data_IF_572175186713
#
_entry.id   IF_572175186713
#
_cell.length_a   1.000
_cell.length_b   1.000
_cell.length_c   1.000
_cell.angle_alpha   90.00
_cell.angle_beta   90.00
_cell.angle_gamma   90.00
#
_symmetry.space_group_name_H-M   'P 1'
#
loop_
_entity.id
_entity.type
_entity.pdbx_description
1 polymer ?
#
# COMPACT_ATOMS: atom_id res chain seq x y z
N UNK A 1 98.36 18.13 -39.14
CA UNK A 1 97.84 17.70 -37.16
C UNK A 1 96.98 16.34 -38.02
N UNK A 2 96.99 15.17 -36.78
CA UNK A 2 96.46 14.14 -36.80
C UNK A 2 95.13 14.11 -36.08
N UNK A 3 94.44 13.20 -36.82
CA UNK A 3 93.32 13.09 -35.63
C UNK A 3 92.76 11.38 -35.91
N UNK A 4 92.94 10.74 -34.76
CA UNK A 4 92.79 9.23 -34.97
C UNK A 4 91.47 8.67 -35.36
N UNK A 5 91.12 7.64 -35.61
CA UNK A 5 89.89 7.01 -36.52
C UNK A 5 89.35 6.44 -35.27
N UNK A 6 88.30 6.48 -34.69
CA UNK A 6 87.70 5.16 -34.26
C UNK A 6 86.37 5.86 -33.27
N UNK A 7 85.13 5.75 -34.11
CA UNK A 7 83.89 5.46 -33.60
C UNK A 7 83.18 4.50 -34.90
N UNK A 8 83.03 3.16 -34.03
CA UNK A 8 82.29 1.99 -34.49
C UNK A 8 80.81 2.55 -34.96
N UNK A 9 80.25 2.74 -35.88
CA UNK A 9 78.67 2.95 -36.42
C UNK A 9 78.36 1.59 -35.59
N UNK A 10 77.16 1.98 -35.04
CA UNK A 10 76.16 0.83 -34.90
C UNK A 10 75.19 0.43 -35.18
N UNK A 11 75.64 -0.77 -35.81
CA UNK A 11 74.88 -1.54 -37.69
C UNK A 11 73.25 -1.79 -36.49
N UNK A 12 72.29 -0.90 -36.63
CA UNK A 12 70.97 -0.84 -36.71
C UNK A 12 70.44 -2.23 -37.59
N UNK A 13 70.06 -3.30 -36.53
CA UNK A 13 69.13 -4.35 -37.75
C UNK A 13 68.19 -4.16 -38.50
N UNK A 14 68.48 -3.51 -39.83
CA UNK A 14 67.15 -3.75 -40.66
C UNK A 14 66.41 -4.85 -40.83
N UNK A 15 65.21 -4.72 -39.75
CA UNK A 15 64.18 -5.67 -39.88
C UNK A 15 63.57 -5.65 -41.20
N UNK A 16 63.86 -6.04 -42.16
CA UNK A 16 63.02 -6.30 -43.41
C UNK A 16 61.70 -7.23 -42.51
N UNK A 17 60.27 -5.88 -43.22
CA UNK A 17 58.88 -6.63 -42.68
C UNK A 17 59.16 -7.29 -44.10
N UNK A 18 59.00 -8.67 -43.80
CA UNK A 18 58.75 -8.91 -45.00
C UNK A 18 57.28 -9.33 -45.00
N UNK A 19 56.59 -8.28 -45.76
CA UNK A 19 55.21 -8.19 -45.95
C UNK A 19 54.44 -9.21 -46.20
N UNK A 20 54.08 -10.65 -45.66
CA UNK A 20 53.39 -11.71 -46.45
C UNK A 20 52.33 -11.44 -47.06
N UNK A 21 52.11 -11.12 -48.37
CA UNK A 21 51.31 -10.63 -49.45
C UNK A 21 50.06 -11.38 -48.72
N UNK A 22 49.20 -10.62 -48.09
CA UNK A 22 47.65 -11.20 -47.54
C UNK A 22 46.58 -11.70 -48.61
N UNK A 23 46.00 -12.46 -49.17
CA UNK A 23 45.38 -13.08 -50.22
C UNK A 23 43.73 -12.17 -49.37
N UNK A 24 43.00 -12.02 -50.65
CA UNK A 24 41.70 -10.68 -49.84
C UNK A 24 40.96 -12.38 -48.90
N UNK A 25 41.15 -13.61 -49.22
CA UNK A 25 40.78 -14.70 -48.45
C UNK A 25 41.05 -14.10 -46.88
N UNK A 26 42.27 -13.89 -46.43
CA UNK A 26 43.26 -13.82 -45.14
C UNK A 26 42.51 -12.41 -44.80
N UNK A 27 41.66 -11.40 -45.56
CA UNK A 27 40.89 -10.05 -44.78
C UNK A 27 40.01 -10.59 -44.48
N UNK A 28 39.28 -11.50 -44.90
CA UNK A 28 37.89 -11.47 -45.12
C UNK A 28 37.75 -12.53 -43.77
N UNK A 29 38.44 -13.34 -43.37
CA UNK A 29 38.47 -14.12 -42.16
C UNK A 29 39.07 -13.35 -41.19
N UNK A 30 40.04 -12.69 -41.06
CA UNK A 30 39.84 -11.70 -40.14
C UNK A 30 39.16 -10.64 -39.71
N UNK A 31 38.41 -10.25 -40.46
CA UNK A 31 36.94 -9.44 -40.44
C UNK A 31 35.80 -10.74 -40.02
N UNK A 32 35.62 -11.41 -40.16
CA UNK A 32 34.76 -12.66 -39.80
C UNK A 32 34.99 -13.00 -38.67
N UNK A 33 36.09 -13.15 -38.17
CA UNK A 33 36.45 -12.98 -36.70
C UNK A 33 36.50 -12.68 -35.99
N UNK A 34 36.59 -10.96 -36.45
CA UNK A 34 36.68 -9.79 -35.34
C UNK A 34 35.23 -9.64 -35.41
N UNK A 35 34.24 -9.62 -36.16
CA UNK A 35 33.01 -9.62 -36.60
C UNK A 35 32.15 -10.40 -35.72
N UNK A 36 32.50 -11.75 -35.79
CA UNK A 36 31.88 -12.68 -35.11
C UNK A 36 32.15 -12.97 -33.20
N UNK A 37 33.73 -12.43 -32.94
CA UNK A 37 34.14 -12.32 -31.46
C UNK A 37 33.07 -10.84 -31.28
N UNK A 38 32.54 -9.89 -31.46
CA UNK A 38 31.72 -8.76 -31.19
C UNK A 38 30.16 -9.14 -30.94
N UNK A 39 29.69 -9.60 -31.85
CA UNK A 39 28.42 -9.99 -32.33
C UNK A 39 28.44 -11.21 -31.46
N UNK A 40 29.08 -12.14 -31.19
CA UNK A 40 28.80 -13.32 -29.93
C UNK A 40 28.77 -12.62 -28.25
N UNK A 41 30.11 -11.40 -28.25
CA UNK A 41 29.75 -11.04 -27.14
C UNK A 41 28.87 -10.05 -27.21
N UNK A 42 27.95 -9.24 -28.29
CA UNK A 42 26.62 -8.67 -28.29
C UNK A 42 25.56 -9.52 -27.75
N UNK A 43 25.32 -10.62 -28.44
CA UNK A 43 24.50 -11.91 -28.17
C UNK A 43 24.42 -12.05 -26.71
N UNK A 44 25.71 -12.86 -26.31
CA UNK A 44 26.01 -13.27 -24.77
C UNK A 44 25.57 -12.34 -23.54
N UNK A 45 25.80 -10.70 -23.86
CA UNK A 45 25.29 -9.65 -23.16
C UNK A 45 23.69 -9.57 -23.07
N UNK A 46 22.76 -9.55 -24.37
CA UNK A 46 21.31 -9.33 -24.72
C UNK A 46 21.30 -10.94 -23.69
N UNK A 47 21.77 -12.15 -24.33
CA UNK A 47 21.07 -13.27 -23.41
C UNK A 47 21.07 -13.24 -21.14
N UNK A 48 21.87 -12.31 -21.16
CA UNK A 48 22.91 -12.42 -19.59
C UNK A 48 21.49 -11.42 -19.25
N UNK A 49 21.68 -10.70 -19.79
CA UNK A 49 20.35 -9.55 -19.74
C UNK A 49 19.14 -10.10 -19.39
N UNK A 50 18.49 -10.34 -20.55
CA UNK A 50 17.35 -11.42 -20.45
C UNK A 50 17.12 -11.80 -19.30
N UNK A 51 18.18 -12.91 -18.73
CA UNK A 51 18.14 -13.85 -17.58
C UNK A 51 17.92 -13.12 -16.23
N UNK A 52 18.38 -12.28 -16.15
CA UNK A 52 18.48 -10.99 -15.62
C UNK A 52 17.53 -10.31 -15.28
N UNK A 53 16.68 -9.74 -16.05
CA UNK A 53 15.39 -9.11 -15.91
C UNK A 53 14.57 -10.57 -16.12
N UNK A 54 13.97 -11.47 -15.96
CA UNK A 54 13.62 -12.66 -15.52
C UNK A 54 13.09 -12.88 -14.11
N UNK A 55 15.03 -12.98 -13.54
CA UNK A 55 15.05 -13.01 -12.23
C UNK A 55 15.02 -12.33 -11.40
N UNK A 56 14.70 -10.96 -11.90
CA UNK A 56 14.50 -9.90 -11.02
C UNK A 56 12.74 -9.71 -10.99
N UNK A 57 12.50 -9.80 -12.10
CA UNK A 57 10.63 -9.87 -12.09
C UNK A 57 9.96 -10.98 -11.27
N UNK A 58 10.70 -12.06 -10.98
CA UNK A 58 10.28 -13.20 -10.35
C UNK A 58 10.19 -12.40 -9.09
N UNK A 59 11.76 -12.07 -8.70
CA UNK A 59 11.19 -11.62 -7.23
C UNK A 59 10.68 -10.71 -6.99
N UNK A 60 10.69 -9.59 -7.50
CA UNK A 60 9.26 -8.81 -7.35
C UNK A 60 8.00 -9.15 -7.20
N UNK A 61 7.32 -10.17 -8.32
CA UNK A 61 6.67 -10.95 -8.37
C UNK A 61 6.01 -11.39 -7.07
N UNK A 62 6.94 -12.23 -6.40
CA UNK A 62 7.02 -13.08 -5.09
C UNK A 62 6.43 -12.21 -4.27
N UNK A 63 7.50 -11.32 -4.08
CA UNK A 63 7.21 -10.03 -2.68
C UNK A 63 6.09 -8.82 -3.13
N UNK A 64 5.93 -8.72 -4.33
CA UNK A 64 4.02 -7.95 -4.50
C UNK A 64 2.77 -8.98 -4.25
N UNK A 65 3.42 -10.45 -4.49
CA UNK A 65 2.32 -11.14 -4.33
C UNK A 65 1.94 -11.16 -2.81
N UNK A 66 3.05 -11.38 -1.84
CA UNK A 66 2.97 -11.63 -0.26
C UNK A 66 2.30 -10.52 0.43
N UNK A 67 2.78 -8.96 -0.16
CA UNK A 67 2.36 -8.19 0.03
C UNK A 67 0.43 -7.90 -0.06
N UNK A 68 0.17 -8.06 -1.29
CA UNK A 68 -1.37 -7.94 -1.33
C UNK A 68 -1.78 -9.14 -0.94
N UNK A 69 -1.54 -10.35 -0.73
CA UNK A 69 -1.98 -11.40 0.18
C UNK A 69 -2.24 -11.11 1.88
N UNK A 70 -0.82 -10.10 2.21
CA UNK A 70 -1.48 -10.15 3.45
C UNK A 70 -2.17 -8.78 3.54
N UNK A 71 -2.34 -7.68 2.62
CA UNK A 71 -3.24 -6.35 2.38
C UNK A 71 -5.05 -7.30 2.66
N UNK A 72 -4.87 -7.85 1.68
CA UNK A 72 -6.81 -8.82 1.32
C UNK A 72 -7.11 -9.32 2.83
N UNK A 73 -6.39 -9.85 3.91
CA UNK A 73 -6.69 -9.93 5.33
C UNK A 73 -6.72 -9.21 6.00
N UNK A 74 -6.13 -7.94 5.62
CA UNK A 74 -6.59 -6.64 6.52
C UNK A 74 -7.79 -5.97 6.20
N UNK A 75 -7.86 -5.65 4.73
CA UNK A 75 -8.65 -4.98 4.15
C UNK A 75 -10.10 -5.48 4.85
N UNK A 76 -10.31 -6.94 4.75
CA UNK A 76 -11.46 -7.72 5.49
C UNK A 76 -11.64 -7.44 6.78
N UNK A 77 -10.99 -7.28 7.82
CA UNK A 77 -10.58 -6.95 9.36
C UNK A 77 -11.15 -5.57 9.02
N UNK A 78 -10.49 -4.65 8.47
CA UNK A 78 -10.84 -3.15 8.16
C UNK A 78 -12.26 -2.55 7.72
N UNK A 79 -13.03 -3.64 6.83
CA UNK A 79 -14.25 -3.68 6.50
C UNK A 79 -15.21 -4.17 7.50
N UNK A 80 -15.45 -5.15 8.06
CA UNK A 80 -15.80 -5.49 8.83
C UNK A 80 -15.80 -4.81 10.42
N UNK A 81 -14.96 -4.27 10.35
CA UNK A 81 -14.95 -2.65 11.74
C UNK A 81 -15.70 -1.78 11.63
N UNK A 82 -15.93 -1.33 10.38
CA UNK A 82 -16.15 0.14 10.09
C UNK A 82 -17.64 -0.64 9.55
N UNK A 83 -18.45 -1.41 9.48
CA UNK A 83 -19.64 -2.47 9.59
C UNK A 83 -19.65 -1.99 11.08
N UNK A 84 -19.38 -2.32 12.08
CA UNK A 84 -19.79 -2.55 13.11
C UNK A 84 -19.88 -0.70 14.03
N UNK A 85 -19.24 0.00 13.27
CA UNK A 85 -18.77 1.51 13.73
C UNK A 85 -20.36 2.49 12.75
N UNK A 86 -20.44 1.78 11.68
CA UNK A 86 -21.66 2.14 10.75
C UNK A 86 -23.06 1.85 11.43
N UNK A 87 -23.18 0.59 12.20
CA UNK A 87 -24.04 0.09 12.63
C UNK A 87 -24.30 1.14 13.84
N UNK A 88 -23.59 0.92 14.79
CA UNK A 88 -23.29 1.62 16.33
C UNK A 88 -24.06 3.13 15.51
N UNK A 89 -23.43 4.14 14.53
CA UNK A 89 -23.88 5.58 14.05
C UNK A 89 -25.26 5.69 14.24
N UNK A 90 -25.83 4.54 13.28
CA UNK A 90 -27.25 4.35 13.11
C UNK A 90 -28.01 4.14 14.16
N UNK A 91 -27.98 3.29 15.11
CA UNK A 91 -28.48 3.07 16.57
C UNK A 91 -28.49 3.88 17.32
N UNK A 92 -27.55 5.11 17.21
CA UNK A 92 -27.13 6.32 18.14
C UNK A 92 -28.48 7.43 17.57
N UNK A 93 -28.34 7.39 15.80
CA UNK A 93 -29.19 8.50 14.98
C UNK A 93 -30.53 7.94 15.86
N UNK A 94 -31.00 7.01 15.70
CA UNK A 94 -32.51 5.99 16.02
C UNK A 94 -32.82 6.62 17.46
N UNK A 95 -31.45 6.91 18.33
CA UNK A 95 -31.97 6.75 19.81
C UNK A 95 -32.48 8.14 20.20
N UNK A 96 -31.78 8.73 19.46
CA UNK A 96 -31.95 10.70 19.53
C UNK A 96 -32.96 11.06 19.02
N UNK A 97 -33.48 10.27 17.88
CA UNK A 97 -35.47 10.96 17.27
C UNK A 97 -36.08 10.37 18.40
N UNK A 98 -36.54 9.40 19.29
CA UNK A 98 -37.47 9.51 20.20
C UNK A 98 -37.12 8.53 21.38
N UNK A 99 -36.11 8.70 21.85
CA UNK A 99 -35.42 8.61 23.55
C UNK A 99 -34.88 9.10 24.29
N UNK A 100 -35.37 9.17 25.73
CA UNK A 100 -34.91 9.89 26.52
C UNK A 100 -32.70 9.93 26.53
N UNK A 101 -32.08 10.91 26.82
CA UNK A 101 -31.18 11.35 27.41
C UNK A 101 -30.77 11.35 28.53
N UNK A 102 -31.56 12.05 29.38
CA UNK A 102 -31.23 11.66 31.17
C UNK A 102 -31.08 10.42 32.04
N UNK A 103 -31.63 8.93 31.14
CA UNK A 103 -31.14 7.75 31.51
C UNK A 103 -31.09 6.79 30.65
N UNK A 104 -29.46 6.24 30.45
CA UNK A 104 -29.35 6.11 29.02
C UNK A 104 -29.00 4.07 29.14
N UNK A 105 -29.39 3.32 28.27
CA UNK A 105 -28.95 2.21 28.38
C UNK A 105 -27.22 1.62 28.87
N UNK A 106 -26.90 0.48 28.71
CA UNK A 106 -25.69 -0.03 28.33
C UNK A 106 -25.64 0.14 27.11
N UNK A 107 -26.98 -0.53 26.24
CA UNK A 107 -26.96 -0.33 24.46
C UNK A 107 -26.68 0.76 24.26
N UNK A 108 -26.87 1.94 24.70
CA UNK A 108 -26.41 3.45 24.32
C UNK A 108 -24.77 3.88 24.16
N UNK A 109 -24.47 3.17 25.43
CA UNK A 109 -23.08 3.53 25.98
C UNK A 109 -22.10 3.02 24.96
N UNK A 110 -22.54 1.92 24.95
CA UNK A 110 -21.24 0.67 23.80
C UNK A 110 -21.71 1.32 22.24
N UNK A 111 -23.22 1.62 21.99
CA UNK A 111 -22.84 2.13 20.86
C UNK A 111 -22.41 3.72 20.25
N UNK A 112 -22.34 4.53 21.61
CA UNK A 112 -21.63 6.16 21.83
C UNK A 112 -20.46 5.64 21.65
N UNK A 113 -19.15 4.08 22.44
CA UNK A 113 -18.31 4.07 21.98
C UNK A 113 -17.71 3.70 20.65
N UNK A 114 -18.50 3.27 20.36
CA UNK A 114 -18.19 2.49 18.66
C UNK A 114 -18.26 3.76 17.38
N UNK A 115 -19.32 4.11 17.78
CA UNK A 115 -20.06 5.23 16.98
C UNK A 115 -19.07 6.70 16.66
N UNK A 116 -19.02 6.94 18.30
CA UNK A 116 -18.26 8.24 18.03
C UNK A 116 -17.20 8.31 18.83
N UNK A 117 -17.09 7.89 20.36
CA UNK A 117 -15.84 7.85 21.16
C UNK A 117 -14.81 7.37 20.62
N UNK A 118 -14.12 5.97 20.05
CA UNK A 118 -13.27 5.23 19.34
C UNK A 118 -13.22 5.43 18.25
N UNK A 119 -12.02 6.17 17.98
CA UNK A 119 -11.16 6.23 16.67
C UNK A 119 -10.71 4.65 16.46
N UNK A 120 -11.82 3.72 16.18
CA UNK A 120 -11.35 2.31 15.66
C UNK A 120 -10.13 2.22 14.61
N UNK A 121 -9.47 1.63 14.55
CA UNK A 121 -8.17 1.37 13.69
C UNK A 121 -9.01 1.02 12.31
N UNK A 122 -10.32 2.03 11.95
CA UNK A 122 -10.86 1.60 10.66
C UNK A 122 -10.32 1.79 9.05
N UNK A 123 -8.76 2.81 9.38
CA UNK A 123 -8.05 3.41 8.65
C UNK A 123 -7.58 1.58 8.21
N UNK A 124 -7.18 1.96 6.75
CA UNK A 124 -6.93 0.87 5.92
C UNK A 124 -5.53 1.64 4.79
N UNK A 125 -4.17 1.11 5.33
CA UNK A 125 -3.38 1.10 4.98
C UNK A 125 -2.45 -0.27 4.00
N UNK A 126 -2.51 0.14 3.01
CA UNK A 126 -2.17 -0.44 2.15
C UNK A 126 -0.40 -0.23 2.29
N UNK A 127 -0.17 -1.66 2.02
CA UNK A 127 1.70 -1.99 1.89
C UNK A 127 2.01 -1.57 -0.09
N UNK A 128 3.18 -0.66 0.50
CA UNK A 128 3.07 -0.01 -1.17
C UNK A 128 4.79 0.08 -1.38
N UNK A 129 5.60 -0.78 -0.37
CA UNK A 129 6.84 -1.11 -1.21
C UNK A 129 7.05 -1.58 -2.04
N UNK A 130 6.49 -2.54 -2.77
CA UNK A 130 7.22 -3.60 -4.04
C UNK A 130 6.08 -2.29 -5.16
N UNK A 131 4.85 -2.09 -4.87
CA UNK A 131 4.40 -0.96 -5.77
C UNK A 131 5.15 -0.21 -6.24
N UNK A 132 5.87 0.81 -4.90
CA UNK A 132 6.58 2.22 -5.32
C UNK A 132 7.71 1.72 -6.16
N UNK A 133 8.50 0.48 -5.90
CA UNK A 133 10.14 -0.03 -6.26
C UNK A 133 8.98 0.04 -7.78
N UNK A 134 8.63 -0.80 -8.28
CA UNK A 134 8.00 -1.33 -9.63
C UNK A 134 7.98 0.04 -10.53
N UNK A 135 7.15 1.26 -10.23
CA UNK A 135 7.22 2.55 -10.33
C UNK A 135 8.48 3.16 -10.61
N UNK A 136 9.35 3.16 -9.32
CA UNK A 136 10.43 4.18 -9.44
C UNK A 136 11.61 3.45 -10.01
N UNK A 137 12.12 2.23 -9.65
CA UNK A 137 12.75 1.93 -10.79
C UNK A 137 12.66 1.24 -12.51
N UNK A 138 11.52 1.65 -12.96
CA UNK A 138 11.30 1.22 -14.27
C UNK A 138 11.12 -0.04 -14.73
N UNK A 139 11.61 -1.08 -13.21
CA UNK A 139 10.85 -2.47 -13.50
C UNK A 139 9.94 -2.89 -13.60
N UNK A 140 8.67 -2.56 -13.77
CA UNK A 140 7.60 -3.01 -14.48
C UNK A 140 7.49 -3.44 -15.82
N UNK A 141 8.63 -2.70 -16.71
CA UNK A 141 9.22 -3.48 -17.85
C UNK A 141 9.41 -4.67 -17.84
N UNK A 142 9.61 -4.88 -16.84
CA UNK A 142 9.96 -6.55 -16.86
C UNK A 142 9.06 -7.54 -17.15
N UNK A 143 7.83 -7.18 -16.38
CA UNK A 143 6.17 -8.15 -16.39
C UNK A 143 5.81 -7.61 -17.77
N UNK A 144 6.17 -8.81 -18.47
CA UNK A 144 5.21 -8.85 -20.24
C UNK A 144 4.08 -8.52 -20.16
N UNK A 145 3.36 -9.08 -19.34
CA UNK A 145 2.04 -9.22 -19.50
C UNK A 145 1.09 -7.83 -19.30
N UNK A 146 0.88 -6.97 -20.06
CA UNK A 146 0.22 -6.18 -20.49
C UNK A 146 -1.03 -5.70 -19.30
N UNK A 147 -1.93 -6.52 -18.94
CA UNK A 147 -3.00 -6.82 -18.02
C UNK A 147 -2.07 -6.28 -16.89
N UNK A 148 -1.27 -7.49 -16.42
CA UNK A 148 -0.54 -7.21 -15.11
C UNK A 148 -0.01 -5.75 -14.53
N UNK A 149 0.95 -5.03 -15.84
CA UNK A 149 0.80 -3.93 -15.75
C UNK A 149 -0.32 -2.45 -15.42
N UNK A 150 -1.29 -2.85 -16.20
CA UNK A 150 -2.16 -2.48 -16.33
C UNK A 150 -2.93 -2.58 -15.19
N UNK A 151 -3.22 -3.81 -13.87
CA UNK A 151 -3.88 -3.90 -12.94
C UNK A 151 -2.76 -3.02 -11.61
N UNK A 152 -1.82 -3.10 -11.66
CA UNK A 152 -1.00 -2.75 -10.98
C UNK A 152 -0.77 -1.32 -10.77
N UNK A 153 -1.20 -0.49 -12.24
CA UNK A 153 -1.22 1.15 -11.84
C UNK A 153 -2.60 1.02 -11.80
N UNK A 154 -3.83 0.13 -11.82
CA UNK A 154 -5.18 0.61 -11.26
C UNK A 154 -5.17 0.74 -9.74
N UNK A 155 -4.12 -0.68 -9.27
CA UNK A 155 -3.88 -0.73 -7.45
C UNK A 155 -3.66 0.35 -7.17
N UNK A 156 -2.34 1.05 -7.47
CA UNK A 156 -1.73 2.30 -7.57
C UNK A 156 -2.59 3.71 -6.87
N UNK A 157 -4.04 3.69 -7.99
CA UNK A 157 -5.05 4.72 -8.60
C UNK A 157 -6.02 4.00 -7.17
N UNK A 158 -6.48 3.03 -6.68
CA UNK A 158 -7.20 2.85 -5.77
C UNK A 158 -6.72 2.74 -4.51
N UNK A 159 -5.64 2.75 -4.76
CA UNK A 159 -4.83 3.29 -3.12
C UNK A 159 -5.01 4.70 -2.47
N UNK A 160 -4.73 5.53 -3.84
CA UNK A 160 -4.97 6.99 -3.66
C UNK A 160 -6.23 7.30 -3.42
N UNK A 161 -7.21 6.80 -4.23
CA UNK A 161 -8.74 7.23 -3.71
C UNK A 161 -8.54 6.38 -2.27
N UNK A 162 -8.36 5.42 -1.98
CA UNK A 162 -8.66 5.68 -0.22
C UNK A 162 -8.19 6.14 0.55
N UNK A 163 -6.53 6.62 0.23
CA UNK A 163 -6.63 7.75 1.02
C UNK A 163 -6.84 9.10 1.14
N UNK A 164 -7.13 9.84 0.16
CA UNK A 164 -8.39 10.45 -0.13
C UNK A 164 -9.46 10.47 0.55
N UNK A 165 -10.11 10.24 -0.05
CA UNK A 165 -11.24 9.21 1.02
C UNK A 165 -11.13 9.02 2.90
N UNK A 166 -9.86 8.93 3.41
CA UNK A 166 -9.98 8.81 4.92
C UNK A 166 -9.87 9.83 5.41
N UNK A 167 -9.08 10.94 4.27
CA UNK A 167 -8.63 12.03 4.52
C UNK A 167 -9.83 12.82 5.10
N UNK A 168 -10.90 12.71 3.67
CA UNK A 168 -12.18 13.67 4.34
C UNK A 168 -12.81 13.21 4.99
N UNK A 169 -12.72 11.66 5.53
CA UNK A 169 -13.65 11.12 6.75
C UNK A 169 -12.74 11.65 8.07
N UNK A 170 -11.44 11.78 7.91
CA UNK A 170 -11.15 12.62 9.38
C UNK A 170 -11.29 14.01 9.58
N UNK A 171 -11.33 14.65 8.24
CA UNK A 171 -12.17 16.34 8.31
C UNK A 171 -13.51 16.11 8.76
N UNK A 172 -14.39 15.34 8.32
CA UNK A 172 -15.95 15.30 8.91
C UNK A 172 -15.96 14.90 10.51
N UNK A 173 -14.75 13.92 10.48
CA UNK A 173 -14.97 13.78 12.20
C UNK A 173 -14.43 15.02 13.13
N UNK A 174 -13.55 15.38 12.56
CA UNK A 174 -13.09 16.57 13.26
C UNK A 174 -14.18 17.78 13.36
N UNK A 175 -14.75 17.87 12.13
CA UNK A 175 -15.64 19.08 12.10
C UNK A 175 -17.08 18.79 12.89
N UNK A 176 -17.62 17.52 12.76
CA UNK A 176 -18.70 17.20 13.24
C UNK A 176 -19.18 16.33 14.42
N UNK A 177 -18.40 15.37 14.52
CA UNK A 177 -18.10 13.88 15.62
C UNK A 177 -17.26 14.77 17.21
N UNK A 178 -16.09 15.10 16.44
CA UNK A 178 -15.22 15.61 18.05
C UNK A 178 -15.96 16.52 18.83
N UNK A 179 -16.69 17.94 18.56
CA UNK A 179 -17.37 18.45 19.12
C UNK A 179 -18.64 17.98 20.18
N UNK A 180 -18.84 16.69 19.72
CA UNK A 180 -20.15 15.95 20.12
C UNK A 180 -19.05 14.99 21.21
N UNK A 181 -17.94 14.41 21.10
CA UNK A 181 -16.96 13.67 22.54
C UNK A 181 -16.80 15.03 23.53
N UNK A 182 -16.71 16.06 23.23
CA UNK A 182 -16.02 17.64 24.11
C UNK A 182 -17.27 17.72 24.92
N UNK A 183 -18.54 17.95 24.38
CA UNK A 183 -20.00 18.40 24.81
C UNK A 183 -20.30 17.09 25.73
N UNK A 184 -20.58 16.16 25.09
CA UNK A 184 -21.79 15.11 25.79
C UNK A 184 -20.68 13.80 26.21
N UNK A 185 -19.34 13.51 25.98
CA UNK A 185 -19.15 12.46 26.06
C UNK A 185 -18.48 12.41 27.87
N UNK A 186 -19.00 11.20 28.80
CA UNK A 186 -18.38 11.04 30.26
C UNK A 186 -17.58 10.52 30.58
N UNK A 187 -16.42 11.53 30.47
CA UNK A 187 -15.06 10.97 30.95
C UNK A 187 -14.73 10.20 32.03
N UNK A 188 -15.99 10.54 33.42
CA UNK A 188 -16.10 9.30 34.32
C UNK A 188 -16.20 8.16 34.14
N UNK A 189 -17.26 7.82 33.39
CA UNK A 189 -17.40 6.57 33.00
C UNK A 189 -16.06 5.72 32.20
N UNK A 190 -15.72 6.90 31.29
CA UNK A 190 -14.24 6.50 30.37
C UNK A 190 -13.41 6.09 30.99
N UNK A 191 -12.88 6.77 32.62
CA UNK A 191 -11.97 6.32 33.56
C UNK A 191 -11.83 4.65 34.02
N UNK A 192 -14.05 4.45 34.23
CA UNK A 192 -13.97 3.14 34.81
C UNK A 192 -14.04 2.26 34.06
N UNK A 193 -14.29 2.58 32.94
CA UNK A 193 -14.30 1.51 31.82
C UNK A 193 -12.79 1.02 31.39
N UNK A 194 -12.09 1.35 31.52
CA UNK A 194 -10.56 1.55 31.04
C UNK A 194 -9.73 1.07 31.98
N UNK A 195 -10.09 1.23 33.98
CA UNK A 195 -9.41 0.46 35.04
C UNK A 195 -7.70 0.88 34.38
N UNK A 196 -7.29 1.84 34.02
CA UNK A 196 -5.15 1.99 34.30
C UNK A 196 -4.98 1.48 33.13
N UNK A 197 -6.05 0.81 31.62
CA UNK A 197 -5.12 0.36 30.68
C UNK A 197 -5.24 1.30 29.36
N UNK A 198 -4.41 1.43 28.29
CA UNK A 198 -4.52 2.17 27.28
C UNK A 198 -5.76 2.14 26.62
N UNK A 199 -6.58 3.00 26.01
CA UNK A 199 -7.82 3.10 25.25
C UNK A 199 -7.63 2.42 23.83
N UNK A 200 -8.96 1.64 23.62
CA UNK A 200 -8.53 0.29 22.46
C UNK A 200 -10.04 -0.43 22.93
N UNK A 201 -10.78 -0.39 20.93
CA UNK A 201 -11.67 -0.97 20.89
C UNK A 201 -11.86 -2.43 21.55
N UNK A 202 -11.02 -2.90 21.97
CA UNK A 202 -11.12 -4.35 22.31
C UNK A 202 -11.34 -3.81 24.19
N UNK A 203 -11.35 -3.19 24.68
CA UNK A 203 -12.14 -2.45 26.16
C UNK A 203 -13.39 -1.94 25.91
N UNK A 204 -13.92 -1.61 24.42
CA UNK A 204 -15.46 -1.65 24.37
C UNK A 204 -15.96 -3.36 24.39
N UNK A 205 -15.12 -4.12 23.28
CA UNK A 205 -15.63 -5.06 23.16
C UNK A 205 -15.73 -5.67 24.58
N UNK A 206 -14.97 -6.00 25.30
CA UNK A 206 -14.68 -6.47 26.68
C UNK A 206 -16.05 -6.17 27.82
N UNK A 207 -16.50 -4.77 27.27
CA UNK A 207 -17.62 -4.30 28.16
C UNK A 207 -18.99 -4.68 27.58
N UNK A 208 -19.08 -4.82 26.25
CA UNK A 208 -20.24 -5.11 25.23
C UNK A 208 -20.47 -6.41 26.01
N UNK A 209 -19.79 -6.90 25.72
CA UNK A 209 -19.79 -8.56 26.22
C UNK A 209 -20.03 -9.21 27.94
N UNK A 210 -19.98 -8.66 28.51
CA UNK A 210 -19.68 -8.59 29.96
C UNK A 210 -21.12 -8.47 30.56
N UNK A 211 -21.00 -8.81 32.20
CA UNK A 211 -23.03 -8.28 32.68
C UNK A 211 -22.76 -7.07 33.02
N UNK A 212 -21.69 -6.75 33.19
CA UNK A 212 -20.72 -5.16 33.92
C UNK A 212 -22.04 -4.20 33.48
N UNK A 213 -22.44 -3.48 34.64
CA UNK A 213 -23.33 -1.87 33.49
C UNK A 213 -22.52 -0.64 34.75
N UNK A 214 -21.63 0.16 33.83
CA UNK A 214 -21.18 0.92 34.35
C UNK A 214 -22.09 2.37 33.77
N UNK A 215 -22.66 3.36 35.26
CA UNK A 215 -23.25 4.51 34.26
C UNK A 215 -22.47 5.37 33.71
N UNK A 216 -23.70 5.69 32.31
CA UNK A 216 -22.76 6.49 31.44
C UNK A 216 -24.00 7.75 31.51
N UNK A 217 -23.58 9.13 31.81
CA UNK A 217 -24.46 10.21 31.40
C UNK A 217 -24.33 11.06 30.75
N UNK A 218 -25.09 11.62 29.81
CA UNK A 218 -25.00 12.39 28.89
C UNK A 218 -24.99 13.31 29.17
N UNK A 219 -23.37 14.13 28.88
CA UNK A 219 -23.23 15.30 29.62
C UNK A 219 -23.81 16.58 28.89
N UNK A 220 -23.96 18.01 29.39
CA UNK A 220 -24.26 18.93 28.45
C UNK A 220 -25.92 18.90 27.85
N UNK A 221 -26.61 18.13 28.51
CA UNK A 221 -28.36 18.16 27.42
C UNK A 221 -28.44 19.71 27.44
N UNK A 222 -28.45 20.78 27.88
CA UNK A 222 -29.06 21.61 27.46
C UNK A 222 -28.71 22.31 26.35
N UNK A 223 -27.54 21.79 26.02
CA UNK A 223 -26.28 22.15 24.71
C UNK A 223 -26.61 21.23 23.28
N UNK A 224 -27.74 19.86 23.45
CA UNK A 224 -27.72 19.07 22.41
C UNK A 224 -28.36 19.77 21.16
N UNK A 225 -27.77 20.08 20.33
CA UNK A 225 -28.83 20.23 19.09
C UNK A 225 -29.05 18.70 18.27
N UNK A 226 -29.88 18.16 18.63
CA UNK A 226 -30.51 17.07 18.19
C UNK A 226 -30.57 16.47 16.39
N UNK A 227 -31.26 17.64 15.52
CA UNK A 227 -31.23 17.82 14.72
C UNK A 227 -30.00 17.44 13.67
N UNK A 228 -29.31 18.97 14.15
CA UNK A 228 -27.55 18.98 13.63
C UNK A 228 -26.89 17.25 14.14
N UNK A 229 -27.11 16.89 15.17
CA UNK A 229 -26.65 15.72 15.71
C UNK A 229 -26.81 14.41 14.93
N UNK A 230 -27.83 14.08 14.75
CA UNK A 230 -28.74 13.24 13.53
C UNK A 230 -27.47 13.14 12.31
N UNK A 231 -28.08 14.75 11.34
CA UNK A 231 -27.24 15.08 10.40
C UNK A 231 -25.59 14.56 10.03
N UNK A 232 -24.88 15.05 11.30
CA UNK A 232 -23.68 15.03 11.52
C UNK A 232 -23.39 13.48 11.63
N UNK A 233 -23.83 12.74 12.42
CA UNK A 233 -23.80 11.14 12.14
C UNK A 233 -24.50 10.36 10.84
N UNK A 234 -24.71 11.51 9.92
CA UNK A 234 -25.27 10.68 9.28
C UNK A 234 -24.40 10.80 8.20
N UNK A 235 -23.86 12.28 7.93
CA UNK A 235 -22.26 12.42 6.82
C UNK A 235 -21.39 11.59 7.01
N UNK A 236 -21.10 11.52 8.54
CA UNK A 236 -19.97 10.72 8.84
C UNK A 236 -20.06 9.05 8.59
N UNK A 237 -21.20 8.72 9.39
CA UNK A 237 -21.65 7.64 8.98
C UNK A 237 -21.57 6.95 7.30
N UNK A 238 -22.69 7.76 6.77
CA UNK A 238 -23.54 6.98 5.05
C UNK A 238 -22.69 7.81 4.19
N UNK A 239 -22.17 9.14 4.55
CA UNK A 239 -21.49 9.82 2.92
C UNK A 239 -19.72 9.83 3.22
N UNK A 240 -19.27 9.53 4.87
CA UNK A 240 -18.32 8.80 5.20
C UNK A 240 -17.51 8.05 4.40
N UNK A 241 -17.78 6.94 5.85
CA UNK A 241 -17.53 5.40 6.03
C UNK A 241 -18.26 4.62 5.02
N UNK A 242 -19.71 4.50 4.86
CA UNK A 242 -20.46 3.39 4.24
C UNK A 242 -19.91 3.55 2.77
N UNK A 243 -19.77 4.98 2.17
CA UNK A 243 -19.10 5.01 1.04
C UNK A 243 -17.99 4.76 0.55
N UNK A 244 -16.80 5.26 1.63
CA UNK A 244 -15.52 4.58 1.67
C UNK A 244 -15.56 3.17 1.30
N UNK A 245 -16.07 2.28 2.35
CA UNK A 245 -16.04 0.99 2.32
C UNK A 245 -16.53 0.16 0.81
N UNK A 246 -17.91 0.89 0.72
CA UNK A 246 -18.66 0.11 0.07
C UNK A 246 -18.06 0.26 -1.58
N UNK A 247 -17.67 1.63 -2.13
CA UNK A 247 -16.88 1.69 -3.16
C UNK A 247 -15.59 1.80 -3.32
N UNK A 248 -14.36 2.10 -2.52
CA UNK A 248 -13.00 2.28 -2.22
C UNK A 248 -12.42 1.65 -1.89
N UNK A 249 -12.98 0.60 -1.00
CA UNK A 249 -12.47 -0.69 -0.23
C UNK A 249 -12.55 -1.88 -1.40
N UNK A 250 -14.21 -1.75 -1.78
CA UNK A 250 -14.44 -2.86 -2.80
C UNK A 250 -13.60 -3.02 -3.99
N UNK A 251 -13.29 -1.74 -4.51
CA UNK A 251 -12.30 -1.83 -5.83
C UNK A 251 -10.80 -1.84 -5.61
N UNK A 252 -10.39 -1.46 -4.64
CA UNK A 252 -9.32 -2.08 -3.88
C UNK A 252 -8.88 -3.70 -3.80
N UNK A 253 -9.95 -4.15 -3.20
CA UNK A 253 -10.71 -5.74 -3.24
C UNK A 253 -10.40 -6.20 -4.85
N UNK A 254 -11.52 -5.94 -5.31
CA UNK A 254 -11.36 -6.82 -6.79
C UNK A 254 -10.19 -6.52 -7.25
N UNK A 255 -9.30 -5.40 -7.44
CA UNK A 255 -8.09 -5.35 -8.52
C UNK A 255 -7.02 -6.28 -7.77
N UNK A 256 -6.86 -5.60 -6.39
CA UNK A 256 -6.39 -6.81 -5.40
C UNK A 256 -6.14 -8.44 -5.98
N UNK A 257 -7.38 -8.85 -5.76
CA UNK A 257 -7.73 -10.43 -6.44
C UNK A 257 -7.28 -10.45 -7.52
N UNK A 258 -7.75 -9.72 -8.27
CA UNK A 258 -7.33 -9.82 -10.21
C UNK A 258 -5.33 -9.89 -10.12
N UNK A 259 -4.81 -9.49 -9.09
CA UNK A 259 -3.67 -8.81 -8.93
C UNK A 259 -3.00 -10.41 -8.43
N UNK A 260 -3.53 -10.46 -7.81
CA UNK A 260 -2.76 -11.94 -6.88
C UNK A 260 -3.26 -13.42 -7.64
N UNK A 261 -4.21 -13.36 -8.35
CA UNK A 261 -4.50 -14.73 -9.06
C UNK A 261 -3.51 -14.30 -10.71
N UNK A 262 -3.25 -13.30 -10.79
CA UNK A 262 -2.54 -13.04 -12.19
C UNK A 262 -1.21 -13.41 -12.16
N UNK A 263 -0.24 -13.00 -10.73
CA UNK A 263 0.99 -13.17 -10.65
C UNK A 263 1.03 -14.70 -10.15
N UNK A 264 0.54 -15.18 -8.97
CA UNK A 264 0.25 -16.50 -9.27
C UNK A 264 0.48 -17.32 -10.37
N UNK A 265 -0.40 -17.19 -11.28
CA UNK A 265 -0.27 -18.38 -13.18
C UNK A 265 0.64 -18.01 -13.74
N UNK A 266 1.21 -16.55 -13.48
CA UNK A 266 2.29 -16.07 -14.04
C UNK A 266 3.48 -16.80 -13.66
N UNK A 267 4.04 -16.36 -12.80
CA UNK A 267 5.46 -16.90 -11.89
C UNK A 267 5.23 -18.23 -11.53
N UNK A 268 4.01 -19.04 -11.52
CA UNK A 268 4.18 -19.95 -10.70
C UNK A 268 3.62 -19.84 -8.85
N UNK A 269 3.66 -19.37 -8.29
CA UNK A 269 3.53 -19.17 -7.29
C UNK A 269 3.05 -20.14 -6.51
N UNK A 270 3.36 -20.83 -5.18
CA UNK A 270 2.46 -21.72 -4.52
C UNK A 270 2.11 -20.72 -3.44
N UNK A 271 0.93 -21.38 -2.82
CA UNK A 271 -0.06 -20.88 -1.77
C UNK A 271 1.23 -21.24 -0.44
#
# INVERSE_FOLDING_TARGET
MEENPNNPEIQQPLMNPTAIKRNWTSYFKEFLMLFLAVFAGFMAENYRDKLTEEAWAKELAINLYEELKADSVIVVIKTETRIKQEKALQELMHYFEDSSLTEVSKKFSVNFLYGIAYRTPSLFEPRTVILEQLQNSGSLRYFKNRELQKLIGDLSVAINNINDRQRLETDIRKEYINPLLVLHYDYDFHRMLVKDSVTSITVAAAYEASDEIIPFEFKSLEKFDKQGTINALGIYGMNGLASTRSVHFQVYKDVNTKLLQLLRKEFKIKD
#
